data_IF_143960179168
#
_entry.id   IF_143960179168
#
_cell.length_a   1.000
_cell.length_b   1.000
_cell.length_c   1.000
_cell.angle_alpha   90.00
_cell.angle_beta   90.00
_cell.angle_gamma   90.00
#
_symmetry.space_group_name_H-M   'P 1'
#
loop_
_entity.id
_entity.type
_entity.pdbx_description
1 polymer ?
#
# COMPACT_ATOMS: atom_id res chain seq x y z
N UNK A 1 12.27 -13.82 15.06
CA UNK A 1 12.30 -14.14 13.72
C UNK A 1 13.06 -13.68 13.21
N UNK A 2 13.66 -14.72 12.32
CA UNK A 2 14.56 -15.04 11.48
C UNK A 2 14.09 -14.56 9.70
N UNK A 3 14.66 -13.30 9.17
CA UNK A 3 14.35 -12.97 7.84
C UNK A 3 15.28 -13.86 6.70
N UNK A 4 14.97 -14.54 5.58
CA UNK A 4 16.12 -14.27 4.92
C UNK A 4 16.10 -14.29 3.74
N UNK A 5 16.38 -12.78 3.33
CA UNK A 5 16.11 -12.09 2.22
C UNK A 5 16.88 -12.72 1.21
N UNK A 6 16.54 -12.43 -0.13
CA UNK A 6 16.96 -12.90 -1.64
C UNK A 6 17.16 -14.29 -1.57
N UNK A 7 16.46 -14.97 -0.90
CA UNK A 7 15.95 -16.41 -0.69
C UNK A 7 14.56 -16.86 -1.31
N UNK A 8 14.63 -18.13 -2.23
CA UNK A 8 13.76 -18.68 -2.39
C UNK A 8 13.10 -20.18 -1.90
N UNK A 9 12.48 -20.59 -1.42
CA UNK A 9 12.12 -21.93 -1.06
C UNK A 9 11.97 -22.78 -2.26
N UNK A 10 12.89 -23.55 -2.58
CA UNK A 10 12.98 -24.97 -3.92
C UNK A 10 12.24 -26.01 -3.64
N UNK A 11 11.69 -26.73 -2.45
CA UNK A 11 11.11 -28.08 -2.24
C UNK A 11 10.47 -28.02 -1.16
N UNK A 12 9.98 -29.03 -0.69
CA UNK A 12 9.92 -29.62 1.07
C UNK A 12 9.85 -30.73 0.87
N UNK A 13 10.46 -31.46 1.41
CA UNK A 13 11.17 -32.40 1.76
C UNK A 13 9.71 -33.34 3.07
N UNK A 14 10.01 -34.50 2.63
CA UNK A 14 8.74 -35.29 3.97
C UNK A 14 9.69 -36.31 4.11
N UNK A 15 9.01 -36.94 5.60
CA UNK A 15 9.50 -37.94 6.39
C UNK A 15 9.48 -39.46 5.86
N UNK A 16 9.02 -39.26 4.76
CA UNK A 16 8.72 -40.85 4.47
C UNK A 16 6.73 -41.68 4.63
N UNK A 17 6.79 -40.69 5.90
CA UNK A 17 5.50 -41.04 6.35
C UNK A 17 4.32 -39.59 5.86
N UNK A 18 4.62 -38.54 4.94
CA UNK A 18 4.31 -38.13 4.08
C UNK A 18 3.60 -36.45 5.05
N UNK A 19 4.92 -36.51 6.77
CA UNK A 19 4.81 -35.42 6.96
C UNK A 19 6.11 -34.61 6.54
N UNK A 20 5.78 -32.93 7.03
CA UNK A 20 7.14 -32.25 6.76
C UNK A 20 7.88 -32.66 7.58
N UNK A 21 9.13 -32.58 6.65
CA UNK A 21 10.94 -32.83 7.79
C UNK A 21 11.54 -31.61 7.20
N UNK A 22 11.47 -30.83 6.22
CA UNK A 22 12.80 -30.13 5.94
C UNK A 22 12.11 -29.10 4.59
N UNK A 23 12.67 -27.65 4.56
CA UNK A 23 12.74 -27.19 3.82
C UNK A 23 13.52 -27.27 3.13
N UNK A 24 14.18 -26.98 1.92
CA UNK A 24 15.28 -26.58 0.97
C UNK A 24 15.06 -24.88 0.55
N UNK A 25 16.03 -24.51 1.01
CA UNK A 25 15.87 -23.12 0.45
C UNK A 25 17.12 -22.70 -0.49
N UNK A 26 16.57 -22.01 -1.57
CA UNK A 26 17.86 -21.41 -2.01
C UNK A 26 18.74 -19.97 -1.71
N UNK A 27 19.73 -19.79 -0.90
CA UNK A 27 19.99 -18.33 -0.68
C UNK A 27 21.00 -17.97 -1.67
N UNK A 28 21.51 -16.65 -1.72
CA UNK A 28 22.68 -16.00 -2.53
C UNK A 28 23.95 -17.02 -2.54
N UNK A 29 24.39 -17.48 -1.13
CA UNK A 29 25.37 -18.75 -1.00
C UNK A 29 25.07 -19.90 -1.20
N UNK A 30 24.41 -20.09 -2.04
CA UNK A 30 23.98 -21.78 -1.69
C UNK A 30 22.89 -22.38 -0.98
N UNK A 31 22.30 -23.36 -1.98
CA UNK A 31 20.99 -24.18 -1.14
C UNK A 31 21.55 -24.67 0.77
N UNK A 32 20.59 -24.30 1.33
CA UNK A 32 20.05 -24.73 3.02
C UNK A 32 19.22 -25.31 2.95
N UNK A 33 19.27 -26.81 3.85
CA UNK A 33 18.07 -27.14 4.58
C UNK A 33 17.67 -26.86 5.88
N UNK A 34 16.78 -26.69 5.89
CA UNK A 34 16.09 -25.63 7.10
C UNK A 34 14.77 -27.00 7.51
N UNK A 35 15.55 -27.73 8.63
CA UNK A 35 14.53 -28.69 9.60
C UNK A 35 13.18 -27.64 10.02
N UNK A 36 12.17 -28.56 9.77
CA UNK A 36 10.68 -28.06 10.30
C UNK A 36 9.79 -29.34 10.20
N UNK A 37 8.71 -29.25 10.62
CA UNK A 37 7.44 -30.14 11.24
C UNK A 37 6.52 -29.45 10.38
N UNK A 38 6.20 -28.19 9.83
CA UNK A 38 5.35 -26.63 9.26
C UNK A 38 5.96 -26.21 8.37
N UNK A 39 5.68 -25.70 7.36
CA UNK A 39 5.16 -25.14 6.02
C UNK A 39 4.20 -24.04 6.03
N UNK A 40 4.29 -23.08 6.33
CA UNK A 40 3.44 -22.07 5.89
C UNK A 40 3.80 -21.61 4.47
N UNK A 41 2.85 -21.43 3.45
CA UNK A 41 2.89 -20.84 2.18
C UNK A 41 2.19 -19.49 2.15
N UNK A 42 2.95 -18.54 2.06
CA UNK A 42 2.64 -17.41 1.46
C UNK A 42 2.83 -16.73 0.35
N UNK A 43 2.83 -17.13 -0.80
CA UNK A 43 3.92 -17.05 -2.31
C UNK A 43 2.86 -15.96 -2.86
N UNK A 44 1.81 -15.12 -2.76
CA UNK A 44 0.90 -14.68 -3.38
C UNK A 44 -0.32 -15.38 -3.69
N UNK A 45 -0.32 -14.70 -4.94
CA UNK A 45 -1.96 -14.82 -5.89
C UNK A 45 -1.36 -14.76 -7.39
N UNK A 46 -2.04 -15.33 -7.73
CA UNK A 46 -2.07 -15.08 -9.45
C UNK A 46 -3.44 -15.32 -10.24
N UNK A 47 -3.98 -14.48 -11.29
CA UNK A 47 -5.08 -14.11 -12.10
C UNK A 47 -5.36 -15.67 -12.89
N UNK A 48 -6.50 -15.95 -12.86
CA UNK A 48 -6.83 -17.00 -13.25
C UNK A 48 -7.29 -16.86 -14.92
N UNK A 49 -6.73 -16.90 -15.16
CA UNK A 49 -6.76 -16.33 -16.60
C UNK A 49 -6.66 -17.43 -17.87
N UNK A 50 -6.88 -18.83 -17.83
CA UNK A 50 -6.60 -19.66 -17.87
C UNK A 50 -8.24 -20.03 -18.74
N UNK A 51 -9.03 -19.67 -18.36
CA UNK A 51 -10.39 -20.36 -19.68
C UNK A 51 -10.90 -18.87 -20.69
N UNK A 52 -10.49 -17.59 -19.55
CA UNK A 52 -10.67 -17.03 -20.49
C UNK A 52 -9.60 -17.03 -22.00
N UNK A 53 -8.37 -16.93 -21.72
CA UNK A 53 -7.20 -17.23 -22.57
C UNK A 53 -7.77 -18.08 -23.93
N UNK A 54 -8.04 -19.59 -23.13
CA UNK A 54 -8.42 -20.64 -24.29
C UNK A 54 -9.55 -20.86 -24.59
N UNK A 55 -11.33 -19.87 -24.26
CA UNK A 55 -11.94 -19.46 -24.79
C UNK A 55 -12.60 -18.22 -26.02
N UNK A 56 -11.55 -17.41 -25.33
CA UNK A 56 -11.43 -16.59 -25.84
C UNK A 56 -9.96 -16.08 -26.50
N UNK A 57 -9.21 -16.39 -26.50
CA UNK A 57 -8.02 -16.25 -27.45
C UNK A 57 -7.50 -14.90 -26.71
N UNK A 58 -8.03 -14.05 -25.61
CA UNK A 58 -6.92 -12.83 -24.95
C UNK A 58 -5.88 -12.90 -24.54
N UNK A 59 -4.79 -12.25 -25.19
CA UNK A 59 -3.19 -12.13 -24.68
C UNK A 59 -3.39 -12.18 -22.81
N UNK A 60 -2.36 -13.29 -22.51
CA UNK A 60 -2.30 -13.28 -21.34
C UNK A 60 -0.61 -13.03 -20.84
N UNK A 61 -0.04 -12.02 -19.69
CA UNK A 61 1.40 -11.88 -19.13
C UNK A 61 2.02 -13.43 -18.53
N UNK A 62 3.27 -12.30 -18.10
CA UNK A 62 4.26 -13.40 -17.70
C UNK A 62 3.59 -13.96 -16.30
N UNK A 63 2.83 -13.03 -15.42
CA UNK A 63 2.40 -13.41 -14.17
C UNK A 63 0.90 -13.77 -14.32
N UNK A 64 0.11 -14.06 -15.69
CA UNK A 64 -0.91 -14.86 -15.74
C UNK A 64 -2.04 -14.05 -16.24
N UNK A 65 -1.78 -12.88 -16.08
CA UNK A 65 -2.57 -11.44 -15.69
C UNK A 65 -3.17 -11.38 -17.44
N UNK A 66 -4.09 -11.19 -17.89
CA UNK A 66 -4.72 -10.82 -18.79
C UNK A 66 -4.81 -9.21 -19.29
N UNK A 67 -3.67 -8.97 -20.60
CA UNK A 67 -3.21 -7.82 -20.61
C UNK A 67 -4.23 -7.19 -21.40
N UNK A 68 -4.51 -5.81 -20.69
CA UNK A 68 -5.36 -4.92 -21.25
C UNK A 68 -4.65 -3.30 -21.34
N UNK A 69 -5.50 -2.66 -21.86
CA UNK A 69 -5.45 -1.15 -22.15
C UNK A 69 -5.77 -0.33 -20.92
N UNK A 70 -5.37 0.98 -20.82
CA UNK A 70 -5.84 1.90 -19.34
C UNK A 70 -7.40 1.89 -20.11
N UNK A 71 -8.27 1.38 -20.82
CA UNK A 71 -9.97 1.50 -20.89
C UNK A 71 -10.33 0.08 -20.76
N UNK A 72 -9.62 -0.94 -20.45
CA UNK A 72 -9.34 -1.90 -19.52
C UNK A 72 -10.12 -3.27 -20.67
N UNK A 73 -9.78 -2.82 -21.89
CA UNK A 73 -10.09 -3.67 -23.72
C UNK A 73 -8.91 -4.59 -23.78
N UNK A 74 -9.33 -5.69 -23.65
CA UNK A 74 -8.48 -6.80 -23.87
C UNK A 74 -7.86 -6.91 -25.36
N UNK A 75 -7.33 -7.64 -25.59
CA UNK A 75 -6.24 -7.80 -27.02
C UNK A 75 -7.92 -7.96 -28.26
N UNK A 76 -8.78 -8.83 -27.61
CA UNK A 76 -10.29 -9.42 -28.27
C UNK A 76 -10.96 -7.61 -28.64
N UNK A 77 -11.54 -7.53 -29.67
CA UNK A 77 -12.54 -6.51 -29.50
C UNK A 77 -13.76 -6.67 -28.87
N UNK A 78 -14.12 -5.57 -28.02
CA UNK A 78 -15.25 -5.62 -27.72
C UNK A 78 -15.76 -6.43 -25.81
N UNK A 79 -14.38 -7.33 -25.91
CA UNK A 79 -13.87 -7.86 -24.34
C UNK A 79 -12.63 -7.06 -23.45
N UNK A 80 -13.62 -7.14 -22.22
CA UNK A 80 -12.56 -6.24 -21.72
C UNK A 80 -12.74 -7.05 -20.28
N UNK A 81 -11.33 -7.06 -19.75
CA UNK A 81 -11.16 -7.77 -18.44
C UNK A 81 -11.01 -6.91 -17.15
N UNK A 82 -11.43 -7.37 -15.87
CA UNK A 82 -11.42 -6.41 -14.41
C UNK A 82 -10.86 -7.04 -13.64
N UNK A 83 -10.90 -6.55 -12.25
CA UNK A 83 -10.41 -7.22 -10.82
C UNK A 83 -8.90 -7.91 -11.55
N UNK A 84 -8.92 -8.82 -10.08
CA UNK A 84 -7.47 -9.67 -10.12
C UNK A 84 -7.53 -10.59 -11.49
N UNK A 85 -8.40 -10.33 -12.56
CA UNK A 85 -8.03 -10.83 -13.48
C UNK A 85 -6.84 -10.34 -14.34
N UNK A 86 -7.00 -9.35 -14.23
CA UNK A 86 -5.65 -8.05 -15.14
C UNK A 86 -4.39 -7.88 -14.16
N UNK A 87 -4.39 -8.47 -12.78
CA UNK A 87 -3.11 -8.24 -12.37
C UNK A 87 -2.91 -7.42 -11.29
N UNK A 88 -1.94 -7.03 -10.85
CA UNK A 88 -1.80 -5.91 -10.09
C UNK A 88 -2.11 -6.42 -8.13
N UNK A 89 -2.31 -5.45 -7.64
CA UNK A 89 -3.05 -5.43 -6.47
C UNK A 89 -4.18 -6.17 -6.14
N UNK A 90 -4.34 -7.47 -6.02
CA UNK A 90 -5.98 -7.78 -5.95
C UNK A 90 -6.56 -7.51 -4.75
N UNK A 91 -6.98 -6.23 -5.24
CA UNK A 91 -7.69 -5.53 -3.93
C UNK A 91 -9.33 -5.68 -4.34
N UNK A 92 -9.90 -6.10 -3.07
CA UNK A 92 -11.72 -5.58 -3.44
C UNK A 92 -12.11 -4.42 -4.26
N UNK A 93 -11.79 -3.27 -3.43
CA UNK A 93 -11.81 -1.82 -4.19
C UNK A 93 -11.56 -1.96 -5.58
N UNK A 94 -10.42 -1.78 -5.88
CA UNK A 94 -9.73 -2.07 -7.49
C UNK A 94 -10.57 -2.84 -8.04
N UNK A 95 -11.05 -4.10 -8.09
CA UNK A 95 -11.44 -4.84 -9.01
C UNK A 95 -13.03 -4.05 -9.31
N UNK A 96 -13.58 -3.84 -7.62
CA UNK A 96 -14.80 -3.10 -8.08
C UNK A 96 -14.70 -1.80 -9.02
N UNK A 97 -14.05 -1.09 -8.67
CA UNK A 97 -13.34 0.16 -9.32
C UNK A 97 -13.04 0.23 -11.05
N UNK A 98 -11.89 -1.50 -11.30
CA UNK A 98 -11.66 -1.25 -12.63
C UNK A 98 -13.64 -1.57 -13.18
N UNK A 99 -14.33 -2.22 -12.74
CA UNK A 99 -15.57 -3.02 -12.90
C UNK A 99 -16.08 -1.30 -13.67
N UNK A 100 -16.04 -0.26 -12.48
CA UNK A 100 -16.89 1.36 -12.92
C UNK A 100 -16.50 1.42 -14.03
N UNK A 101 -15.00 1.57 -14.31
CA UNK A 101 -14.28 2.23 -15.63
C UNK A 101 -14.42 1.59 -16.83
N UNK A 102 -14.68 -0.03 -16.51
CA UNK A 102 -15.03 -0.72 -17.88
C UNK A 102 -16.56 -0.19 -18.65
N UNK A 103 -17.10 -0.33 -17.63
CA UNK A 103 -18.91 0.12 -17.91
C UNK A 103 -18.85 1.54 -18.58
N UNK A 104 -18.55 2.53 -18.09
CA UNK A 104 -18.23 4.12 -18.27
C UNK A 104 -17.95 3.78 -19.63
N UNK A 105 -16.81 3.34 -19.48
CA UNK A 105 -15.66 2.96 -21.44
C UNK A 105 -16.44 1.89 -22.29
N UNK A 106 -17.97 1.16 -21.92
CA UNK A 106 -18.72 0.18 -22.60
C UNK A 106 -19.46 1.40 -23.14
N UNK A 107 -20.62 2.33 -22.22
CA UNK A 107 -21.00 3.24 -22.28
C UNK A 107 -20.63 4.43 -23.25
N UNK A 108 -19.60 4.61 -23.69
CA UNK A 108 -18.95 5.50 -24.33
C UNK A 108 -18.48 7.15 -23.96
N UNK A 109 -18.50 6.30 -22.10
CA UNK A 109 -17.85 7.51 -21.56
C UNK A 109 -15.96 7.33 -20.91
N UNK A 110 -15.50 8.13 -21.89
CA UNK A 110 -14.13 7.66 -22.06
C UNK A 110 -13.45 8.01 -20.56
N UNK A 111 -12.92 6.66 -19.73
CA UNK A 111 -12.38 6.86 -18.63
C UNK A 111 -10.74 6.03 -18.64
N UNK A 112 -10.00 6.29 -18.00
CA UNK A 112 -8.42 5.74 -18.09
C UNK A 112 -8.58 4.98 -16.72
N UNK A 113 -7.84 3.67 -16.40
CA UNK A 113 -7.61 3.63 -15.26
C UNK A 113 -6.63 2.46 -15.12
N UNK A 114 -5.86 3.34 -14.22
CA UNK A 114 -4.63 3.36 -14.09
C UNK A 114 -4.41 2.64 -12.28
N UNK A 115 -3.92 1.74 -11.94
CA UNK A 115 -3.70 0.99 -10.23
C UNK A 115 -2.87 1.55 -9.31
N UNK A 116 -1.74 2.18 -9.92
CA UNK A 116 -1.33 3.39 -9.11
C UNK A 116 -1.78 4.48 -8.41
N UNK A 117 -2.98 4.99 -8.88
CA UNK A 117 -3.96 6.15 -8.46
C UNK A 117 -4.83 5.56 -7.86
N UNK A 118 -4.76 4.48 -6.89
CA UNK A 118 -5.60 4.11 -5.99
C UNK A 118 -4.58 3.70 -5.02
N UNK A 119 -5.04 4.19 -3.29
CA UNK A 119 -4.59 3.85 -2.60
C UNK A 119 -4.19 2.21 -1.79
N UNK A 120 -3.41 1.73 -1.64
CA UNK A 120 -3.05 0.44 -0.96
C UNK A 120 -2.97 0.15 0.08
N UNK A 121 -3.79 -0.89 0.78
CA UNK A 121 -3.80 -1.51 2.31
C UNK A 121 -3.27 -2.98 2.27
N UNK A 122 -2.61 -3.24 3.63
CA UNK A 122 -2.06 -4.20 3.77
C UNK A 122 -3.42 -4.63 5.32
N UNK A 123 -4.17 -5.83 5.75
CA UNK A 123 -4.90 -6.32 6.34
C UNK A 123 -3.79 -7.09 7.70
N UNK A 124 -2.89 -6.11 8.23
CA UNK A 124 -2.13 -7.13 9.16
C UNK A 124 -2.64 -6.50 10.65
N UNK A 125 -1.95 -7.01 11.42
CA UNK A 125 -2.12 -6.43 12.93
C UNK A 125 -2.20 -5.15 12.94
N UNK A 126 -0.46 -4.45 12.46
CA UNK A 126 -0.39 -3.25 11.68
C UNK A 126 -1.09 -2.88 10.85
N UNK A 127 -2.28 -2.62 10.54
CA UNK A 127 -2.83 -1.51 9.23
C UNK A 127 -2.03 -1.10 8.57
N UNK A 128 -1.74 -1.19 7.58
CA UNK A 128 -0.92 -0.12 6.68
C UNK A 128 -1.65 0.31 5.66
N UNK A 129 -1.45 1.60 5.06
CA UNK A 129 -2.13 2.21 4.01
C UNK A 129 -1.18 3.54 3.22
N UNK A 130 -1.46 3.16 2.00
CA UNK A 130 -0.10 4.47 1.07
C UNK A 130 -0.91 4.51 0.05
N UNK A 131 -0.62 5.95 -0.61
CA UNK A 131 -0.68 6.07 -1.89
C UNK A 131 0.21 7.24 -2.07
N UNK A 132 0.30 7.20 -3.68
CA UNK A 132 1.49 8.21 -3.96
C UNK A 132 3.09 7.91 -4.24
N UNK A 133 3.61 8.65 -4.26
CA UNK A 133 5.23 8.50 -4.08
C UNK A 133 5.73 8.25 -2.63
N UNK A 134 6.56 7.19 -2.57
CA UNK A 134 7.43 7.02 -1.96
C UNK A 134 8.62 8.05 -1.42
N UNK A 135 9.22 8.24 -0.53
CA UNK A 135 10.36 9.20 -0.27
C UNK A 135 11.40 9.11 -1.52
N UNK A 136 11.92 7.95 -1.97
CA UNK A 136 12.85 7.60 -2.95
C UNK A 136 12.12 8.06 -4.39
N UNK A 137 11.35 7.44 -4.83
CA UNK A 137 10.59 8.09 -5.84
C UNK A 137 10.28 9.57 -6.06
N UNK A 138 10.20 10.32 -4.60
CA UNK A 138 9.90 12.07 -5.22
C UNK A 138 11.28 12.60 -5.00
N UNK A 139 11.96 12.01 -4.20
CA UNK A 139 13.77 12.24 -4.55
C UNK A 139 14.62 11.85 -6.13
N UNK A 140 13.78 11.29 -6.80
CA UNK A 140 14.46 10.54 -8.25
C UNK A 140 13.62 11.97 -9.05
N UNK A 141 12.88 12.52 -8.24
CA UNK A 141 11.80 13.46 -9.42
C UNK A 141 11.81 14.78 -9.27
N UNK A 142 12.06 15.08 -7.73
CA UNK A 142 11.82 17.02 -7.25
C UNK A 142 13.21 17.07 -6.67
N UNK A 143 13.31 18.25 -6.56
CA UNK A 143 15.00 18.96 -6.35
C UNK A 143 14.35 19.01 -4.80
N UNK A 144 13.43 19.42 -4.46
CA UNK A 144 13.12 19.29 -3.05
C UNK A 144 12.28 18.83 -2.61
N UNK A 145 12.55 17.97 -1.81
CA UNK A 145 11.42 16.89 -1.14
C UNK A 145 11.60 17.24 0.28
N UNK A 146 10.84 17.68 0.71
CA UNK A 146 10.63 17.52 2.58
C UNK A 146 9.65 15.98 2.94
N UNK A 147 9.77 15.60 4.17
CA UNK A 147 9.53 14.96 4.64
C UNK A 147 9.01 14.96 6.17
N UNK A 148 7.00 14.48 6.85
CA UNK A 148 6.87 14.71 7.93
C UNK A 148 6.69 13.30 8.07
N UNK A 149 7.56 13.10 9.41
CA UNK A 149 7.10 11.74 10.11
C UNK A 149 6.46 11.90 11.04
N UNK A 150 5.33 11.41 11.58
CA UNK A 150 4.05 11.56 12.92
C UNK A 150 3.68 10.41 13.45
N UNK A 151 3.82 10.32 15.19
CA UNK A 151 4.65 10.99 15.88
C UNK A 151 5.92 11.22 15.56
N UNK A 152 6.36 12.33 15.88
CA UNK A 152 7.94 12.83 16.11
C UNK A 152 8.48 11.98 16.87
N UNK A 153 9.66 11.40 17.04
CA UNK A 153 10.39 10.68 18.23
C UNK A 153 9.94 11.60 19.19
N UNK A 154 9.35 11.04 20.47
CA UNK A 154 9.24 11.27 21.44
C UNK A 154 10.11 10.74 22.36
N UNK A 155 10.88 11.67 23.34
CA UNK A 155 11.86 10.72 24.14
C UNK A 155 11.08 10.08 25.14
N UNK A 156 9.92 10.50 25.63
CA UNK A 156 9.74 9.96 26.85
C UNK A 156 8.46 9.01 26.78
N UNK A 157 8.25 8.32 24.97
CA UNK A 157 7.98 7.05 24.57
C UNK A 157 6.35 7.20 24.60
N UNK A 158 5.97 8.33 24.86
CA UNK A 158 4.19 8.85 24.75
C UNK A 158 3.79 9.11 23.44
N UNK A 159 3.34 8.81 22.60
CA UNK A 159 3.51 9.07 21.34
C UNK A 159 1.67 9.39 21.86
N UNK A 160 1.45 10.61 21.83
CA UNK A 160 0.12 11.45 21.88
C UNK A 160 0.00 11.98 20.69
N UNK A 161 -0.61 11.21 19.62
CA UNK A 161 -0.76 11.87 18.19
C UNK A 161 -0.25 10.66 17.00
N UNK A 162 -0.98 9.86 17.30
CA UNK A 162 -1.35 8.67 16.31
C UNK A 162 -2.65 9.13 15.54
N UNK A 163 -2.32 7.89 14.30
CA UNK A 163 -3.79 8.19 13.63
C UNK A 163 -4.49 6.77 14.13
N UNK A 164 -5.40 7.54 15.08
CA UNK A 164 -5.96 6.64 16.14
C UNK A 164 -7.05 7.21 15.92
N UNK A 165 -7.82 5.91 15.66
CA UNK A 165 -8.98 5.70 16.09
C UNK A 165 -9.44 5.47 17.92
N UNK A 166 -10.45 6.04 18.65
CA UNK A 166 -10.81 5.86 19.78
C UNK A 166 -10.14 4.31 20.64
N UNK A 167 -10.46 3.16 19.87
CA UNK A 167 -9.22 2.03 20.00
C UNK A 167 -8.01 2.27 20.46
N UNK A 168 -7.67 2.98 19.83
CA UNK A 168 -6.41 3.13 19.37
C UNK A 168 -5.41 4.28 20.44
N UNK A 169 -6.02 4.92 21.30
CA UNK A 169 -5.53 6.13 21.95
C UNK A 169 -5.26 5.13 23.49
N UNK A 170 -6.82 4.44 23.66
CA UNK A 170 -6.58 3.03 24.48
C UNK A 170 -5.25 2.36 24.79
N UNK A 171 -4.98 2.08 23.28
CA UNK A 171 -4.02 1.03 23.10
C UNK A 171 -2.67 1.34 22.79
N UNK A 172 -2.53 2.56 22.69
CA UNK A 172 -1.09 4.00 22.84
C UNK A 172 -0.86 4.24 23.96
N UNK A 173 -2.45 4.36 25.01
CA UNK A 173 -1.84 4.72 26.04
C UNK A 173 -0.91 3.89 27.42
N UNK A 174 -1.97 2.08 26.48
CA UNK A 174 -1.41 0.85 27.26
C UNK A 174 -0.07 0.37 26.83
N UNK A 175 0.10 0.50 25.57
CA UNK A 175 1.43 0.13 24.88
C UNK A 175 1.81 0.97 23.77
N UNK A 176 2.63 2.15 24.30
CA UNK A 176 2.95 2.96 23.17
C UNK A 176 4.06 3.02 22.38
N UNK A 177 5.06 1.71 22.69
CA UNK A 177 5.17 1.23 21.54
C UNK A 177 5.34 0.35 20.47
N UNK A 178 3.62 -0.05 20.43
CA UNK A 178 3.14 -0.21 19.85
C UNK A 178 2.24 0.49 18.39
N UNK A 179 2.46 1.96 19.07
CA UNK A 179 1.93 3.18 18.29
C UNK A 179 2.84 2.87 16.53
N UNK A 180 1.66 3.26 15.67
CA UNK A 180 1.98 3.25 14.30
C UNK A 180 2.83 4.77 14.01
N UNK A 181 3.06 5.29 12.90
CA UNK A 181 3.53 6.75 12.41
C UNK A 181 2.89 7.04 11.01
N UNK A 182 2.62 8.25 10.72
CA UNK A 182 1.91 8.35 9.57
C UNK A 182 3.61 9.43 8.70
N UNK A 183 3.43 8.80 7.50
CA UNK A 183 4.51 9.74 6.64
C UNK A 183 3.68 10.69 5.71
N UNK A 184 3.87 12.00 5.25
CA UNK A 184 3.43 12.84 4.53
C UNK A 184 5.01 13.16 3.69
N UNK A 185 5.12 12.74 2.43
CA UNK A 185 5.74 13.25 1.60
C UNK A 185 5.69 14.77 0.56
N UNK A 186 6.12 15.59 0.17
CA UNK A 186 5.75 16.62 -0.43
C UNK A 186 7.14 17.08 -0.88
N UNK A 187 6.84 17.98 -2.45
CA UNK A 187 7.51 18.83 -2.87
C UNK A 187 7.60 20.29 -2.34
N UNK A 188 8.67 20.50 -1.85
CA UNK A 188 8.66 21.94 -0.42
C UNK A 188 8.65 23.34 -0.95
N UNK A 189 9.19 23.23 -3.20
CA UNK A 189 8.79 24.46 -3.46
C UNK A 189 7.49 24.74 -3.54
N UNK A 190 6.59 23.87 -4.53
CA UNK A 190 4.81 23.84 -5.07
C UNK A 190 4.16 23.92 -3.54
N UNK A 191 5.08 22.92 -2.21
CA UNK A 191 4.06 22.66 -1.39
C UNK A 191 3.11 21.49 -1.31
N UNK A 192 2.95 20.77 -2.86
CA UNK A 192 1.56 19.80 -3.23
C UNK A 192 2.34 18.28 -2.45
N UNK A 193 1.36 17.69 -1.87
CA UNK A 193 1.27 16.18 -1.55
C UNK A 193 1.68 15.63 -2.51
N UNK A 194 2.45 14.69 -1.94
CA UNK A 194 3.67 13.74 -3.67
C UNK A 194 3.07 12.17 -2.62
N UNK A 195 2.80 11.98 -1.51
CA UNK A 195 2.42 10.87 -0.86
C UNK A 195 2.61 11.11 0.27
N UNK A 196 1.65 9.76 1.16
CA UNK A 196 1.21 9.46 2.39
C UNK A 196 1.13 8.03 2.45
N UNK A 197 1.30 7.86 3.71
CA UNK A 197 2.18 6.33 4.27
C UNK A 197 1.49 6.81 5.32
N UNK A 198 0.60 5.56 5.74
CA UNK A 198 0.09 5.14 7.58
C UNK A 198 0.54 3.95 8.04
N UNK A 199 0.96 3.74 9.28
CA UNK A 199 1.28 2.21 9.89
C UNK A 199 0.84 2.30 10.93
N UNK A 200 -0.60 1.27 11.29
CA UNK A 200 -0.49 0.86 12.45
C UNK A 200 -2.55 1.52 12.67
N UNK A 201 -2.99 1.06 14.03
CA UNK A 201 -4.24 1.21 14.19
C UNK A 201 -5.32 2.05 13.72
N UNK A 202 -5.86 2.22 12.47
CA UNK A 202 -6.66 3.54 11.93
C UNK A 202 -6.20 3.73 10.64
N UNK A 203 -5.01 3.11 10.38
CA UNK A 203 -4.48 3.07 9.01
C UNK A 203 -5.67 3.09 7.89
N UNK A 204 -6.44 2.44 8.10
CA UNK A 204 -7.83 2.19 7.11
C UNK A 204 -8.71 3.46 6.97
N UNK A 205 -9.00 3.69 8.42
CA UNK A 205 -9.69 4.75 8.53
C UNK A 205 -9.07 5.85 7.65
N UNK A 206 -7.78 6.52 7.99
CA UNK A 206 -6.87 6.90 6.93
C UNK A 206 -6.95 6.71 5.44
N UNK A 207 -7.35 5.54 5.11
CA UNK A 207 -7.73 5.79 3.41
C UNK A 207 -8.49 6.56 2.39
N UNK A 208 -9.08 6.87 3.14
CA UNK A 208 -10.39 7.82 2.35
C UNK A 208 -9.68 9.33 2.26
N UNK A 209 -9.25 9.31 3.45
CA UNK A 209 -8.12 10.94 3.12
C UNK A 209 -7.25 10.51 2.19
N UNK A 210 -6.13 10.06 2.20
CA UNK A 210 -5.19 9.91 1.04
C UNK A 210 -5.67 9.80 0.43
N UNK A 211 -6.42 9.15 -0.77
CA UNK A 211 -6.73 9.66 -1.95
C UNK A 211 -7.37 10.93 -2.44
N UNK A 212 -8.13 11.80 -1.23
CA UNK A 212 -8.20 13.13 -1.57
C UNK A 212 -7.16 13.75 -1.51
N UNK A 213 -6.08 13.71 -0.64
CA UNK A 213 -4.70 14.50 -0.47
C UNK A 213 -3.88 14.40 -1.68
N UNK A 214 -3.67 12.98 -1.94
CA UNK A 214 -2.45 13.12 -3.36
C UNK A 214 -3.16 13.32 -4.66
N UNK A 215 -4.48 12.33 -4.58
CA UNK A 215 -5.32 12.20 -6.18
C UNK A 215 -5.63 13.83 -6.80
N UNK A 216 -6.15 14.24 -5.69
CA UNK A 216 -6.75 15.74 -6.03
C UNK A 216 -5.39 16.67 -5.74
N UNK A 217 -4.33 16.29 -5.74
CA UNK A 217 -2.85 17.26 -5.57
C UNK A 217 -3.15 18.56 -4.85
N UNK A 218 -3.99 17.99 -3.19
CA UNK A 218 -3.86 19.24 -2.24
C UNK A 218 -2.30 19.81 -1.68
N UNK A 219 -2.10 20.63 -1.43
CA UNK A 219 -1.07 20.98 -0.77
C UNK A 219 -0.71 20.95 1.02
N UNK A 220 0.12 21.28 1.71
CA UNK A 220 0.35 21.17 3.04
C UNK A 220 -0.20 21.95 3.61
N UNK A 221 -0.80 23.23 2.96
CA UNK A 221 -1.43 24.35 3.38
C UNK A 221 -2.73 23.72 3.55
N UNK A 222 -3.38 23.23 2.21
CA UNK A 222 -4.79 22.83 2.30
C UNK A 222 -5.17 21.72 3.70
N UNK A 223 -3.94 21.12 3.75
CA UNK A 223 -4.45 20.10 4.59
C UNK A 223 -4.25 20.43 6.44
N UNK A 224 -3.78 22.35 6.42
CA UNK A 224 -3.37 22.73 7.54
C UNK A 224 -5.13 23.47 8.01
N UNK A 225 -6.12 23.64 6.91
CA UNK A 225 -7.05 24.44 6.86
C UNK A 225 -7.95 23.32 7.11
N UNK A 226 -7.96 22.16 7.15
CA UNK A 226 -8.87 21.05 7.50
C UNK A 226 -8.76 20.94 8.83
N UNK A 227 -10.49 20.93 9.37
CA UNK A 227 -10.94 20.85 11.03
C UNK A 227 -10.99 18.93 10.92
N UNK A 228 -10.28 18.49 12.35
CA UNK A 228 -10.43 17.59 13.24
C UNK A 228 -11.16 17.72 14.13
N UNK A 229 -11.93 16.22 14.18
CA UNK A 229 -11.94 15.66 15.82
C UNK A 229 -10.90 15.33 16.33
N UNK A 230 -10.56 15.78 17.99
CA UNK A 230 -9.69 15.32 19.09
C UNK A 230 -9.88 13.64 18.36
N UNK A 231 -8.93 12.89 18.27
CA UNK A 231 -8.67 11.10 18.43
C UNK A 231 -9.18 10.97 16.96
N UNK A 232 -9.29 11.47 16.18
CA UNK A 232 -9.03 11.10 14.40
C UNK A 232 -7.32 10.31 13.99
N UNK A 233 -7.79 9.98 13.02
CA UNK A 233 -6.05 9.18 12.60
C UNK A 233 -5.59 10.62 11.86
N UNK A 234 -5.87 11.62 11.68
CA UNK A 234 -5.45 12.64 10.29
C UNK A 234 -4.30 12.96 10.88
N UNK A 235 -3.96 14.00 11.92
CA UNK A 235 -3.21 14.83 12.46
C UNK A 235 -3.07 16.14 11.72
N UNK A 236 -3.79 16.47 10.86
CA UNK A 236 -3.98 17.66 10.40
C UNK A 236 -3.54 18.87 11.08
N UNK A 237 -3.47 19.30 12.35
CA UNK A 237 -3.69 20.06 13.39
C UNK A 237 -1.76 20.40 13.91
N UNK A 238 -0.92 19.43 13.78
CA UNK A 238 -0.14 18.69 13.59
C UNK A 238 0.66 19.27 12.28
N UNK A 239 0.16 19.49 11.16
CA UNK A 239 0.93 19.68 9.85
C UNK A 239 0.32 21.02 9.79
N UNK A 240 -0.85 22.04 10.22
CA UNK A 240 -0.98 23.32 10.18
C UNK A 240 0.13 24.13 11.05
N UNK A 241 0.88 23.71 11.84
CA UNK A 241 2.41 23.87 12.87
C UNK A 241 2.98 24.04 11.72
N UNK A 242 3.28 23.31 10.57
CA UNK A 242 4.37 23.23 9.68
C UNK A 242 4.18 24.15 8.78
N UNK A 243 2.70 24.60 8.48
CA UNK A 243 2.46 25.66 8.01
C UNK A 243 2.95 27.16 7.79
N UNK A 244 3.09 27.62 9.31
CA UNK A 244 3.59 28.62 10.42
C UNK A 244 5.49 28.68 9.75
N UNK A 245 5.63 28.37 8.82
CA UNK A 245 6.98 27.73 8.72
C UNK A 245 8.28 27.86 10.03
N UNK A 246 8.00 26.51 10.75
CA UNK A 246 8.53 26.02 11.18
C UNK A 246 9.20 24.69 11.05
N UNK A 247 10.19 25.25 10.16
CA UNK A 247 10.61 23.72 9.44
C UNK A 247 11.77 22.88 10.28
N UNK A 248 11.97 23.46 11.46
CA UNK A 248 12.74 22.91 12.48
C UNK A 248 11.96 21.52 13.20
N UNK A 249 10.09 21.35 12.97
CA UNK A 249 9.28 20.24 13.89
C UNK A 249 9.60 19.60 12.35
N UNK A 250 10.46 19.47 11.06
CA UNK A 250 11.21 18.24 10.79
C UNK A 250 12.20 17.09 11.38
N UNK A 251 12.84 17.42 12.21
CA UNK A 251 14.24 16.76 12.59
C UNK A 251 13.67 16.19 14.28
N UNK A 252 12.41 16.47 14.45
CA UNK A 252 12.13 15.97 15.82
C UNK A 252 11.80 14.59 16.32
#
# INVERSE_FOLDING_TARGET
MEIWEGSQAVRIENDGAGKVAAVIVRTPTGEERIETNFVFMGLGETSNSEMPAKALGVKVGPKNEVIVNSRLQTSVPNVYAIGDLIGGPMEMFKARKSGMYAARNIMGLETHYEPKDFPDFLHTHYEVSWLGMSEAEARAKYKNVVIIKMPPKNPDGLNIGLPASDRTMLYALAKPHMSGFQKVVFDGNSRRVLGMHHVGYGAKDAFQYLNVMVKEGLTIDDLGEMDELFLNPTHFIQLSRLRAGNEKLVDL
#
